data_IF_709762334307
#
_entry.id   IF_709762334307
#
_cell.length_a   1.000
_cell.length_b   1.000
_cell.length_c   1.000
_cell.angle_alpha   90.00
_cell.angle_beta   90.00
_cell.angle_gamma   90.00
#
_symmetry.space_group_name_H-M   'P 1'
#
loop_
_entity.id
_entity.type
_entity.pdbx_description
1 polymer ?
#
# COMPACT_ATOMS: atom_id res chain seq x y z
N UNK A 1 -20.39 -10.79 30.05
CA UNK A 1 -20.61 -11.18 28.99
C UNK A 1 -19.81 -11.87 28.31
N UNK A 2 -19.78 -13.50 28.99
CA UNK A 2 -18.41 -13.93 28.47
C UNK A 2 -18.73 -14.82 27.34
N UNK A 3 -18.22 -14.41 26.27
CA UNK A 3 -18.21 -14.59 24.88
C UNK A 3 -17.26 -15.28 24.70
N UNK A 4 -16.47 -15.81 25.08
CA UNK A 4 -15.28 -17.10 24.35
C UNK A 4 -15.50 -18.42 25.21
N UNK A 5 -15.07 -18.96 24.29
CA UNK A 5 -14.68 -20.25 24.71
C UNK A 5 -13.29 -20.49 25.41
N UNK A 6 -12.85 -21.37 26.06
CA UNK A 6 -10.81 -21.62 26.50
C UNK A 6 -11.06 -22.68 26.39
N UNK A 7 -9.37 -23.12 25.87
CA UNK A 7 -8.95 -23.83 25.65
C UNK A 7 -8.32 -24.46 27.32
N UNK A 8 -8.42 -26.12 27.41
CA UNK A 8 -8.30 -26.21 28.59
C UNK A 8 -7.35 -27.41 28.34
N UNK A 9 -5.96 -27.45 29.46
CA UNK A 9 -5.11 -27.94 30.29
C UNK A 9 -5.13 -28.72 31.38
N UNK A 10 -5.11 -30.01 31.27
CA UNK A 10 -5.55 -30.59 33.13
C UNK A 10 -6.38 -30.27 33.39
N UNK A 11 -7.56 -29.74 32.59
CA UNK A 11 -9.23 -29.57 33.21
C UNK A 11 -8.89 -28.27 33.69
N UNK A 12 -7.96 -27.02 33.38
CA UNK A 12 -8.13 -25.93 33.83
C UNK A 12 -8.12 -24.83 32.46
N UNK A 13 -9.07 -23.80 32.23
CA UNK A 13 -8.90 -23.10 31.72
C UNK A 13 -7.53 -21.93 31.43
N UNK A 14 -7.23 -22.24 30.25
CA UNK A 14 -6.00 -21.65 29.50
C UNK A 14 -6.05 -20.07 28.99
N UNK A 15 -6.35 -20.57 27.77
CA UNK A 15 -6.40 -19.45 26.96
C UNK A 15 -7.64 -19.58 25.79
N UNK A 16 -8.20 -18.29 25.41
CA UNK A 16 -9.14 -18.19 24.21
C UNK A 16 -9.07 -19.22 23.31
N UNK A 17 -10.04 -19.99 22.46
CA UNK A 17 -9.57 -20.79 21.79
C UNK A 17 -9.68 -19.75 20.50
N UNK A 18 -10.13 -18.76 20.23
CA UNK A 18 -10.24 -17.38 19.47
C UNK A 18 -10.84 -16.05 20.15
N UNK A 19 -9.60 -15.36 19.62
CA UNK A 19 -9.80 -13.95 19.96
C UNK A 19 -10.45 -13.02 19.08
N UNK A 20 -11.69 -12.51 19.10
CA UNK A 20 -12.60 -11.77 18.44
C UNK A 20 -12.05 -10.15 18.64
N UNK A 21 -11.40 -9.59 17.49
CA UNK A 21 -11.45 -7.73 17.64
C UNK A 21 -12.71 -7.33 17.69
N UNK A 22 -12.95 -6.15 17.77
CA UNK A 22 -13.94 -5.62 17.95
C UNK A 22 -13.84 -4.69 16.62
N UNK A 23 -12.44 -4.53 16.40
CA UNK A 23 -12.36 -3.65 14.50
C UNK A 23 -12.10 -4.74 14.00
N UNK A 24 -12.50 -4.88 12.84
CA UNK A 24 -11.89 -5.28 11.33
C UNK A 24 -10.30 -5.10 11.22
N UNK A 25 -9.31 -5.88 11.93
CA UNK A 25 -8.35 -5.20 11.83
C UNK A 25 -7.16 -6.02 10.68
N UNK A 26 -7.64 -6.92 10.11
CA UNK A 26 -7.16 -7.20 8.55
C UNK A 26 -7.43 -6.69 7.92
N UNK A 27 -8.73 -5.59 7.68
CA UNK A 27 -8.66 -4.78 7.02
C UNK A 27 -8.09 -3.31 6.67
N UNK A 28 -8.08 -2.88 8.07
CA UNK A 28 -7.32 -1.50 8.32
C UNK A 28 -5.69 -2.10 8.43
N UNK A 29 -5.15 -2.98 8.43
CA UNK A 29 -3.34 -2.85 8.25
C UNK A 29 -3.30 -3.64 7.35
N UNK A 30 -4.39 -4.23 6.44
CA UNK A 30 -3.96 -5.15 5.46
C UNK A 30 -3.32 -6.23 5.69
N UNK A 31 -2.89 -7.22 5.12
CA UNK A 31 -2.38 -8.94 4.99
C UNK A 31 -1.97 -8.93 3.46
N UNK A 32 -0.60 -9.61 4.03
CA UNK A 32 0.38 -10.65 3.15
C UNK A 32 0.51 -11.90 3.30
N UNK A 33 -0.56 -13.21 3.62
CA UNK A 33 -0.22 -14.40 3.95
C UNK A 33 -0.22 -15.03 2.58
N UNK A 34 1.11 -16.32 2.95
CA UNK A 34 1.00 -17.22 2.15
C UNK A 34 0.71 -18.79 2.81
N UNK A 35 -0.68 -19.50 3.02
CA UNK A 35 -0.84 -20.68 3.33
C UNK A 35 -0.17 -21.83 2.31
N UNK A 36 -0.50 -22.90 2.64
CA UNK A 36 -0.44 -24.26 2.07
C UNK A 36 -1.57 -24.25 0.92
N UNK A 37 -1.62 -24.04 -0.15
CA UNK A 37 -2.16 -23.70 -1.57
C UNK A 37 -3.09 -22.54 -1.37
N UNK A 38 -2.83 -21.68 -0.50
CA UNK A 38 -3.71 -20.53 -0.93
C UNK A 38 -3.06 -18.77 -0.57
N UNK A 39 -2.84 -18.15 -1.12
CA UNK A 39 -2.45 -17.03 -0.71
C UNK A 39 -3.29 -15.76 -0.61
N UNK A 40 -3.38 -14.72 0.42
CA UNK A 40 -4.09 -13.78 0.82
C UNK A 40 -3.58 -12.49 0.55
N UNK A 41 -3.63 -11.72 0.20
CA UNK A 41 -3.05 -10.47 -0.23
C UNK A 41 -4.34 -9.26 -0.15
N UNK A 42 -4.09 -8.41 0.95
CA UNK A 42 -5.18 -7.50 1.13
C UNK A 42 -4.34 -5.83 1.62
N UNK A 43 -4.61 -5.10 0.83
CA UNK A 43 -3.78 -3.86 1.12
C UNK A 43 -4.57 -3.22 2.00
N UNK A 44 -3.76 -2.22 3.39
CA UNK A 44 -4.44 -1.35 4.15
C UNK A 44 -5.16 -0.26 3.60
N UNK A 45 -6.23 -0.22 4.74
CA UNK A 45 -7.23 1.08 4.41
C UNK A 45 -7.31 2.03 5.49
N UNK A 46 -7.87 2.52 5.52
CA UNK A 46 -7.94 3.84 6.35
C UNK A 46 -8.43 3.82 7.28
N UNK A 47 -8.65 3.94 8.64
CA UNK A 47 -9.25 3.35 10.07
C UNK A 47 -10.37 3.84 10.16
N UNK A 48 -9.90 5.80 9.91
CA UNK A 48 -11.61 6.53 10.04
C UNK A 48 -12.30 5.74 9.00
N UNK A 49 -12.29 5.66 7.94
CA UNK A 49 -13.20 5.51 6.90
C UNK A 49 -13.34 3.82 7.27
N UNK A 50 -12.84 3.10 7.46
CA UNK A 50 -13.61 1.78 8.09
C UNK A 50 -14.35 1.23 9.25
N UNK A 51 -13.88 2.87 10.07
CA UNK A 51 -14.80 3.00 11.36
C UNK A 51 -16.40 3.40 11.05
N UNK A 52 -16.34 4.49 10.24
CA UNK A 52 -17.53 5.36 9.32
C UNK A 52 -18.29 4.06 8.85
N UNK A 53 -17.75 3.35 7.94
CA UNK A 53 -18.86 2.00 7.10
C UNK A 53 -19.27 1.07 8.54
N UNK A 54 -18.42 0.95 9.59
CA UNK A 54 -18.94 -0.04 10.42
C UNK A 54 -19.72 0.19 11.38
N UNK A 55 -19.46 1.70 12.17
CA UNK A 55 -20.86 2.68 12.58
C UNK A 55 -22.29 2.36 11.54
N UNK A 56 -21.84 2.85 10.00
CA UNK A 56 -23.21 3.59 9.70
C UNK A 56 -23.58 1.70 9.41
N UNK A 57 -22.96 0.51 9.38
CA UNK A 57 -23.71 -0.52 9.12
C UNK A 57 -24.40 -0.67 10.58
N UNK A 58 -23.86 -0.83 11.41
CA UNK A 58 -24.39 -1.41 13.19
C UNK A 58 -25.59 -0.06 13.02
N UNK A 59 -25.50 1.13 12.73
CA UNK A 59 -26.83 1.91 13.26
C UNK A 59 -27.78 1.93 12.08
N UNK A 60 -27.75 0.93 10.72
CA UNK A 60 -28.77 0.56 9.47
C UNK A 60 -28.67 1.79 8.30
N UNK A 61 -27.23 2.66 8.82
CA UNK A 61 -27.45 3.75 8.06
C UNK A 61 -27.09 3.54 7.04
N UNK A 62 -26.38 2.60 6.30
CA UNK A 62 -25.52 2.06 5.37
C UNK A 62 -25.95 0.50 5.30
N UNK A 63 -26.50 0.50 3.90
CA UNK A 63 -27.75 -0.72 3.52
C UNK A 63 -26.86 -1.46 2.59
N UNK A 64 -26.01 -0.52 1.61
CA UNK A 64 -24.93 -1.00 0.60
C UNK A 64 -23.84 -0.31 0.60
N UNK A 65 -22.53 -1.44 0.82
CA UNK A 65 -20.86 -1.19 1.49
C UNK A 65 -20.87 -0.39 -0.47
N UNK A 66 -19.78 0.03 -0.03
CA UNK A 66 -19.18 0.70 -2.20
C UNK A 66 -18.35 -0.59 -2.21
N UNK A 67 -18.36 -0.54 -4.04
CA UNK A 67 -17.84 -1.95 -4.66
C UNK A 67 -16.84 -1.55 -4.53
N UNK A 68 -15.95 -0.56 -4.26
CA UNK A 68 -14.67 -0.76 -3.82
C UNK A 68 -14.04 0.26 -2.69
N UNK A 69 -13.28 -0.21 -2.09
CA UNK A 69 -12.61 1.23 -0.71
C UNK A 69 -11.12 0.92 -1.23
N UNK A 70 -10.56 2.23 -1.61
CA UNK A 70 -9.28 2.54 -1.97
C UNK A 70 -8.44 2.49 -0.66
N UNK A 71 -6.88 1.48 -1.05
CA UNK A 71 -5.85 0.93 -0.22
C UNK A 71 -5.52 2.47 0.48
N UNK A 72 -5.13 2.92 1.25
CA UNK A 72 -4.28 4.25 2.04
C UNK A 72 -3.17 3.22 3.06
N UNK A 73 -2.36 3.47 2.77
CA UNK A 73 -1.06 3.49 3.65
C UNK A 73 -0.17 4.72 4.61
N UNK A 74 0.02 4.29 5.79
CA UNK A 74 0.49 4.89 6.82
C UNK A 74 1.73 6.32 6.22
N UNK A 75 1.57 7.08 5.97
CA UNK A 75 2.65 8.01 5.40
C UNK A 75 2.63 7.90 4.24
N UNK A 76 2.44 7.40 3.51
CA UNK A 76 2.43 7.34 1.67
C UNK A 76 1.67 8.57 1.46
N UNK A 77 1.76 9.77 0.65
CA UNK A 77 1.18 10.71 -0.09
C UNK A 77 1.23 10.74 -1.59
N UNK A 78 1.11 9.25 -2.17
CA UNK A 78 1.31 9.02 -3.40
C UNK A 78 -0.24 8.67 -4.08
N UNK A 79 -0.47 8.72 -5.75
CA UNK A 79 -1.99 8.28 -6.02
C UNK A 79 -1.77 7.00 -6.31
N UNK A 80 -3.21 6.73 -6.00
CA UNK A 80 -3.88 5.22 -6.07
C UNK A 80 -4.84 5.59 -7.03
N UNK A 81 -4.85 4.38 -7.85
CA UNK A 81 -5.81 4.51 -9.12
C UNK A 81 -6.13 2.76 -8.94
N UNK A 82 -7.31 2.18 -9.38
CA UNK A 82 -8.07 1.58 -9.60
C UNK A 82 -8.03 0.77 -11.04
N UNK A 83 -7.14 -0.25 -11.32
CA UNK A 83 -6.65 -0.70 -12.67
C UNK A 83 -7.99 -1.39 -12.93
N UNK A 84 -8.63 -2.55 -12.40
CA UNK A 84 -9.57 -2.94 -12.57
C UNK A 84 -9.88 -3.80 -11.45
N UNK A 85 -10.81 -4.84 -11.77
CA UNK A 85 -11.12 -5.48 -10.29
C UNK A 85 -10.24 -6.31 -9.29
N UNK A 86 -9.99 -5.62 -8.27
CA UNK A 86 -9.33 -5.95 -7.10
C UNK A 86 -7.64 -5.44 -7.54
N UNK A 87 -7.38 -4.90 -8.66
CA UNK A 87 -6.22 -4.24 -9.17
C UNK A 87 -5.81 -2.69 -8.83
N UNK A 88 -4.71 -2.54 -8.22
CA UNK A 88 -4.51 -1.05 -7.92
C UNK A 88 -2.88 -0.85 -8.70
N UNK A 89 -2.97 0.27 -8.77
CA UNK A 89 -1.79 1.12 -9.17
C UNK A 89 -1.48 2.01 -7.77
N UNK A 90 -0.37 1.92 -7.40
CA UNK A 90 0.47 2.87 -6.87
C UNK A 90 1.54 3.41 -7.05
N UNK A 91 1.36 4.70 -7.34
CA UNK A 91 2.41 5.79 -7.90
C UNK A 91 3.03 6.79 -6.84
N UNK A 92 4.51 6.53 -7.27
CA UNK A 92 5.19 7.39 -6.48
C UNK A 92 4.87 9.32 -6.65
N UNK A 93 5.66 9.98 -6.22
CA UNK A 93 5.47 11.64 -6.87
C UNK A 93 6.93 12.29 -7.19
N UNK A 94 6.90 13.16 -7.83
CA UNK A 94 7.76 13.92 -8.31
C UNK A 94 7.42 14.87 -8.98
N UNK A 95 8.70 16.23 -8.48
CA UNK A 95 8.26 17.43 -8.79
C UNK A 95 9.51 17.75 -9.98
N UNK A 96 9.14 18.27 -10.76
CA UNK A 96 9.74 19.65 -11.70
C UNK A 96 10.15 20.78 -11.31
N UNK A 97 11.37 21.38 -10.93
CA UNK A 97 11.34 22.55 -10.52
C UNK A 97 12.39 23.05 -11.89
N UNK A 98 12.69 24.31 -12.02
CA UNK A 98 13.68 24.99 -12.42
C UNK A 98 15.08 25.90 -11.64
N UNK A 99 15.87 25.13 -11.38
CA UNK A 99 17.07 25.29 -10.90
C UNK A 99 17.39 26.70 -11.05
N UNK A 100 18.59 27.22 -10.49
CA UNK A 100 19.33 28.51 -11.10
C UNK A 100 19.89 28.08 -12.59
N UNK A 101 20.04 29.23 -13.34
CA UNK A 101 20.75 28.92 -14.55
C UNK A 101 19.71 28.30 -15.36
N UNK A 102 18.17 28.36 -15.49
CA UNK A 102 17.59 27.09 -16.10
C UNK A 102 17.29 26.04 -16.67
N UNK A 103 18.39 25.92 -15.46
CA UNK A 103 18.74 23.46 -15.29
C UNK A 103 17.38 22.97 -14.49
N UNK A 104 16.61 22.06 -15.42
CA UNK A 104 15.58 21.48 -14.49
C UNK A 104 16.32 20.24 -13.56
N UNK A 105 15.22 20.04 -12.63
CA UNK A 105 15.92 19.37 -11.62
C UNK A 105 14.27 18.46 -11.24
N UNK A 106 14.73 17.31 -11.03
CA UNK A 106 13.50 16.70 -10.73
C UNK A 106 13.97 15.83 -9.49
N UNK A 107 12.73 16.47 -8.57
CA UNK A 107 12.71 15.88 -7.48
C UNK A 107 11.60 14.89 -7.12
N UNK A 108 11.92 13.61 -6.23
CA UNK A 108 11.15 12.73 -6.15
C UNK A 108 10.25 13.02 -4.64
N UNK A 109 9.72 13.08 -4.01
CA UNK A 109 8.98 13.03 -2.99
C UNK A 109 8.83 12.13 -2.51
N UNK A 110 8.03 10.88 -3.05
CA UNK A 110 7.36 9.99 -2.98
C UNK A 110 7.60 8.61 -3.94
N UNK A 111 7.85 7.72 -2.83
CA UNK A 111 7.95 6.36 -4.05
C UNK A 111 6.59 4.85 -3.73
N UNK A 112 6.58 4.06 -4.36
CA UNK A 112 5.75 3.12 -4.34
C UNK A 112 5.78 2.69 -2.60
N UNK A 113 4.89 2.27 -2.06
CA UNK A 113 4.93 1.81 -0.84
C UNK A 113 5.50 0.51 -0.37
N UNK A 114 5.72 -0.31 -0.97
CA UNK A 114 6.63 -1.58 -1.17
C UNK A 114 8.14 -1.35 -1.09
N UNK A 115 8.26 -0.08 -1.42
CA UNK A 115 10.18 0.27 -2.00
C UNK A 115 10.09 0.87 -0.45
N UNK A 116 11.89 0.39 -0.08
CA UNK A 116 12.66 0.65 0.83
C UNK A 116 13.66 1.75 -0.12
N UNK A 117 14.53 2.35 0.73
CA UNK A 117 15.52 3.20 0.64
C UNK A 117 16.61 2.46 0.02
N UNK A 118 16.85 1.48 0.27
CA UNK A 118 17.57 0.23 -0.54
C UNK A 118 17.40 0.36 -1.85
N UNK A 119 16.20 -0.19 -2.42
CA UNK A 119 15.73 -0.25 -3.73
C UNK A 119 16.06 0.81 -4.59
N UNK A 120 15.31 1.97 -3.81
CA UNK A 120 15.62 2.90 -4.54
C UNK A 120 16.92 3.74 -5.24
N UNK A 121 17.49 3.21 -3.49
CA UNK A 121 19.11 3.96 -4.22
C UNK A 121 19.57 2.70 -5.33
N UNK A 122 19.78 1.58 -5.41
CA UNK A 122 20.28 0.25 -6.30
C UNK A 122 19.15 0.80 -7.94
N UNK A 123 18.44 1.16 -7.98
CA UNK A 123 17.44 1.64 -9.04
C UNK A 123 18.32 2.42 -9.61
N UNK A 124 18.42 3.67 -8.86
CA UNK A 124 19.23 5.36 -9.25
C UNK A 124 20.72 4.65 -10.00
N UNK A 125 21.26 4.25 -8.98
CA UNK A 125 22.63 3.72 -9.75
C UNK A 125 22.57 2.94 -10.74
N UNK A 126 21.85 2.09 -11.36
CA UNK A 126 21.02 1.46 -12.25
C UNK A 126 20.48 1.94 -13.41
N UNK A 127 19.52 3.43 -13.53
CA UNK A 127 19.45 4.45 -14.05
C UNK A 127 20.87 5.18 -14.56
N UNK A 128 21.37 5.48 -13.62
CA UNK A 128 22.61 6.47 -13.65
C UNK A 128 23.96 5.44 -14.70
N UNK A 129 24.12 4.41 -15.08
CA UNK A 129 24.98 3.44 -15.35
C UNK A 129 23.98 3.01 -16.99
N UNK A 130 22.73 2.88 -16.77
CA UNK A 130 21.88 3.08 -18.03
C UNK A 130 22.12 4.26 -18.55
N UNK A 131 22.74 5.42 -18.40
CA UNK A 131 22.67 7.06 -18.40
C UNK A 131 21.13 7.65 -18.75
N UNK A 132 19.96 7.38 -18.02
CA UNK A 132 18.48 7.52 -18.22
C UNK A 132 18.88 8.92 -17.42
N UNK A 133 19.67 8.46 -16.08
CA UNK A 133 19.89 9.87 -14.88
C UNK A 133 21.50 10.10 -14.99
N UNK A 134 21.72 11.40 -15.26
CA UNK A 134 23.15 12.11 -15.12
C UNK A 134 23.99 11.85 -13.93
N UNK A 135 23.42 12.62 -12.40
CA UNK A 135 23.75 12.49 -11.17
C UNK A 135 22.12 12.14 -10.29
N UNK A 136 22.42 11.76 -9.18
CA UNK A 136 21.21 11.80 -8.17
C UNK A 136 21.74 12.41 -7.01
N UNK A 137 21.15 12.95 -6.00
CA UNK A 137 21.95 13.89 -4.52
C UNK A 137 20.23 13.67 -3.70
N UNK A 138 20.67 12.31 -2.91
CA UNK A 138 19.55 11.95 -2.09
C UNK A 138 19.47 13.04 -0.24
N UNK A 139 18.70 13.72 -0.36
CA UNK A 139 18.24 14.46 0.57
C UNK A 139 17.44 14.24 1.67
N UNK A 140 16.84 12.76 1.61
CA UNK A 140 15.80 11.86 2.53
C UNK A 140 16.04 11.70 3.60
N UNK A 141 15.03 12.49 4.78
CA UNK A 141 15.23 12.71 6.27
C UNK A 141 14.07 11.66 7.15
N UNK A 142 15.14 10.84 7.72
CA UNK A 142 13.61 9.74 7.85
C UNK A 142 12.86 9.08 7.54
N UNK A 143 11.49 9.62 7.35
CA UNK A 143 9.99 8.80 6.57
C UNK A 143 9.96 9.56 5.43
N UNK A 144 10.93 10.38 5.20
CA UNK A 144 10.81 11.79 3.76
C UNK A 144 11.37 11.22 2.73
N UNK A 145 10.85 11.00 1.45
CA UNK A 145 11.88 11.18 0.35
C UNK A 145 12.24 12.52 -0.16
N UNK A 146 13.10 12.63 -0.58
CA UNK A 146 13.76 13.87 -0.90
C UNK A 146 14.91 13.91 -1.84
N UNK A 147 14.58 13.15 -2.89
CA UNK A 147 15.68 12.66 -4.03
C UNK A 147 16.13 13.57 -5.17
N UNK A 148 16.82 14.63 -5.70
CA UNK A 148 17.43 15.74 -6.45
C UNK A 148 18.08 14.65 -7.43
N UNK A 149 17.03 14.95 -9.05
CA UNK A 149 17.71 14.20 -10.37
C UNK A 149 18.13 14.91 -11.41
N UNK A 150 19.44 14.84 -11.83
CA UNK A 150 19.48 15.26 -13.20
C UNK A 150 19.81 14.55 -14.12
N UNK A 151 18.50 15.29 -15.21
CA UNK A 151 18.80 14.48 -16.40
C UNK A 151 18.12 15.40 -17.63
N UNK A 152 18.97 15.08 -18.76
CA UNK A 152 18.60 15.78 -19.74
C UNK A 152 17.50 15.18 -20.71
N UNK A 153 17.37 13.89 -20.46
CA UNK A 153 16.21 13.22 -21.20
C UNK A 153 15.18 12.83 -20.61
N UNK A 154 14.86 13.52 -19.31
CA UNK A 154 13.88 13.76 -18.42
C UNK A 154 13.11 14.79 -17.99
N UNK A 155 14.19 15.44 -18.51
CA UNK A 155 13.61 17.24 -17.90
C UNK A 155 12.46 18.12 -18.62
N UNK A 156 12.38 17.47 -20.54
CA UNK A 156 11.43 18.03 -20.63
C UNK A 156 9.99 16.93 -20.98
N UNK A 157 9.81 15.66 -20.01
CA UNK A 157 8.97 15.03 -20.42
C UNK A 157 7.78 15.55 -19.49
N UNK A 158 6.39 15.01 -19.98
CA UNK A 158 5.27 15.33 -18.59
C UNK A 158 5.55 14.31 -17.33
N UNK A 159 5.08 14.74 -16.32
CA UNK A 159 5.18 13.93 -14.88
C UNK A 159 4.99 12.44 -14.98
N UNK A 160 3.56 11.77 -15.89
CA UNK A 160 3.35 11.11 -15.99
C UNK A 160 4.53 9.91 -16.69
N UNK A 161 5.52 10.73 -17.63
CA UNK A 161 6.12 9.91 -18.09
C UNK A 161 7.71 9.48 -17.69
N UNK A 162 7.74 10.60 -16.70
CA UNK A 162 9.28 10.74 -15.82
C UNK A 162 9.01 9.60 -14.90
N UNK A 163 7.35 9.28 -13.95
CA UNK A 163 7.24 8.17 -13.16
C UNK A 163 7.42 6.86 -13.97
N UNK A 164 6.75 6.63 -15.22
CA UNK A 164 6.88 5.20 -16.19
C UNK A 164 8.60 5.19 -15.95
N UNK A 165 9.13 6.30 -16.40
CA UNK A 165 10.50 6.37 -17.30
C UNK A 165 11.46 5.43 -15.40
N UNK A 166 11.29 6.52 -14.69
CA UNK A 166 11.81 5.80 -13.48
C UNK A 166 11.29 5.04 -12.51
N UNK A 167 10.19 4.10 -13.49
CA UNK A 167 9.68 2.73 -12.51
C UNK A 167 8.79 3.41 -11.30
N UNK A 168 8.31 4.58 -10.93
CA UNK A 168 8.05 5.23 -9.86
C UNK A 168 6.34 4.42 -9.69
N UNK A 169 5.96 3.38 -10.32
CA UNK A 169 4.59 3.18 -10.78
C UNK A 169 4.77 1.13 -9.91
N UNK A 170 3.65 0.70 -8.91
CA UNK A 170 3.64 -0.42 -8.98
C UNK A 170 2.29 -1.26 -8.71
N UNK A 171 2.59 -2.17 -10.02
CA UNK A 171 0.79 -2.89 -9.25
C UNK A 171 0.57 -3.60 -9.10
N UNK A 172 -0.64 -3.77 -7.94
CA UNK A 172 -0.47 -4.60 -7.10
C UNK A 172 -2.14 -5.48 -6.78
N UNK A 173 -2.56 -6.49 -6.97
CA UNK A 173 -3.87 -7.63 -7.29
C UNK A 173 -4.18 -7.76 -5.71
N UNK A 174 -5.24 -7.89 -5.01
CA UNK A 174 -5.79 -8.07 -3.86
C UNK A 174 -6.68 -9.09 -4.45
N UNK A 175 -6.31 -10.57 -3.56
CA UNK A 175 -6.88 -11.46 -3.60
C UNK A 175 -7.35 -12.18 -2.29
N UNK A 176 -8.62 -11.88 -1.97
CA UNK A 176 -8.82 -12.50 -0.43
C UNK A 176 -9.82 -13.61 0.06
N UNK A 177 -9.04 -14.11 0.71
CA UNK A 177 -8.97 -15.42 1.41
C UNK A 177 -9.31 -15.68 2.74
N UNK A 178 -10.43 -15.73 3.22
CA UNK A 178 -10.95 -16.07 4.79
C UNK A 178 -11.54 -17.54 5.12
N UNK A 179 -11.23 -17.84 6.68
CA UNK A 179 -12.28 -18.94 6.88
C UNK A 179 -13.73 -18.16 7.14
N UNK A 180 -14.72 -19.10 7.16
CA UNK A 180 -15.71 -18.78 7.77
C UNK A 180 -16.10 -19.54 9.30
N UNK A 181 -17.27 -18.89 9.98
CA UNK A 181 -17.38 -19.54 11.09
C UNK A 181 -17.43 -21.02 11.13
N UNK A 182 -17.50 -21.54 10.08
CA UNK A 182 -18.21 -22.97 10.09
C UNK A 182 -16.81 -23.52 9.41
N UNK A 183 -15.69 -23.36 9.54
CA UNK A 183 -14.22 -23.45 9.12
C UNK A 183 -14.36 -23.93 7.72
N UNK A 184 -14.87 -23.18 6.62
CA UNK A 184 -14.42 -23.63 5.45
C UNK A 184 -13.78 -22.05 4.88
N UNK A 185 -13.34 -22.61 4.20
CA UNK A 185 -12.22 -21.96 2.90
C UNK A 185 -13.57 -20.57 2.13
N UNK A 186 -13.67 -19.57 2.40
CA UNK A 186 -14.39 -18.63 1.12
C UNK A 186 -13.06 -17.92 0.21
N UNK A 187 -13.23 -18.39 -1.03
CA UNK A 187 -12.58 -17.32 -2.04
C UNK A 187 -13.14 -16.19 -2.41
N UNK A 188 -13.06 -15.04 -2.09
CA UNK A 188 -14.24 -13.75 -3.01
C UNK A 188 -12.78 -13.34 -3.60
N UNK A 189 -13.25 -13.65 -5.10
CA UNK A 189 -13.22 -12.97 -6.25
C UNK A 189 -14.37 -12.16 -6.56
N UNK A 190 -14.52 -11.35 -6.23
CA UNK A 190 -15.35 -10.22 -7.17
C UNK A 190 -15.45 -8.93 -6.52
#
# INVERSE_FOLDING_TARGET
IATHSYRTTEGKPCEPETLYPILPIGVINGQNQIGVGFASTLLPRKVETVLDLFIGILQGTITNLPSYLPPEYPYYNGKVDLLDVNKWSLKGKVQVEVAKRGKKIIRITEVPPNWDKYILIKKLEDFKDSGLIENYQNNSVKNTFNIEISSTKLENLPEDKILEKLELETSVTESFVYYTSDDKFQLECK
#
